data_IF_156985713690
#
_entry.id   IF_156985713690
#
_cell.length_a   1.000
_cell.length_b   1.000
_cell.length_c   1.000
_cell.angle_alpha   90.00
_cell.angle_beta   90.00
_cell.angle_gamma   90.00
#
_symmetry.space_group_name_H-M   'P 1'
#
loop_
_entity.id
_entity.type
_entity.pdbx_description
1 polymer ?
#
# COMPACT_ATOMS: atom_id res chain seq x y z
N UNK A 1 -13.87 -0.20 -7.52
CA UNK A 1 -14.85 -1.59 -7.69
C UNK A 1 -14.39 -2.81 -6.74
N UNK A 2 -15.12 -3.54 -6.09
CA UNK A 2 -15.45 -4.07 -4.99
C UNK A 2 -13.97 -5.14 -5.54
N UNK A 3 -12.40 -5.32 -5.34
CA UNK A 3 -11.67 -6.55 -4.87
C UNK A 3 -11.80 -7.83 -4.18
N UNK A 4 -12.06 -8.65 -5.00
CA UNK A 4 -11.57 -9.64 -4.64
C UNK A 4 -10.37 -10.45 -3.85
N UNK A 5 -10.73 -11.12 -2.59
CA UNK A 5 -9.10 -11.76 -2.12
C UNK A 5 -10.00 -13.13 -1.73
N UNK A 6 -8.73 -13.92 -1.42
CA UNK A 6 -8.33 -15.09 -0.84
C UNK A 6 -8.44 -15.17 0.63
N UNK A 7 -9.12 -16.24 1.31
CA UNK A 7 -8.94 -16.19 2.92
C UNK A 7 -8.04 -17.49 3.20
N UNK A 8 -7.78 -17.20 4.17
CA UNK A 8 -6.63 -18.07 5.36
C UNK A 8 -6.74 -17.90 6.47
N UNK A 9 -7.25 -19.08 7.30
CA UNK A 9 -7.47 -19.33 8.76
C UNK A 9 -6.53 -20.06 9.59
N UNK A 10 -5.70 -19.58 10.29
CA UNK A 10 -4.93 -20.77 10.46
C UNK A 10 -4.78 -20.61 12.02
N UNK A 11 -4.70 -21.73 12.48
CA UNK A 11 -4.57 -21.95 14.36
C UNK A 11 -4.41 -23.20 15.00
N UNK A 12 -4.42 -23.26 16.28
CA UNK A 12 -4.20 -24.84 16.88
C UNK A 12 -5.14 -24.69 17.28
N UNK A 13 -5.38 -26.36 16.66
CA UNK A 13 -6.65 -27.47 16.96
C UNK A 13 -6.22 -28.20 17.50
N UNK A 14 -7.21 -29.23 18.12
CA UNK A 14 -6.91 -30.41 19.02
C UNK A 14 -8.11 -31.30 17.53
N UNK A 15 -7.24 -32.86 17.53
CA UNK A 15 -7.11 -33.86 16.90
C UNK A 15 -8.64 -33.99 16.32
N UNK A 16 -9.39 -33.80 17.05
CA UNK A 16 -11.09 -34.01 16.96
C UNK A 16 -11.71 -32.92 16.02
N UNK A 17 -11.06 -31.51 15.73
CA UNK A 17 -11.43 -30.26 15.27
C UNK A 17 -10.98 -30.00 14.43
N UNK A 18 -9.32 -30.76 14.12
CA UNK A 18 -9.02 -30.53 12.48
C UNK A 18 -9.59 -31.32 11.41
N UNK A 19 -9.73 -31.08 10.02
CA UNK A 19 -10.38 -31.50 9.09
C UNK A 19 -9.23 -32.98 8.53
N UNK A 20 -7.95 -32.84 9.11
CA UNK A 20 -6.86 -33.61 8.83
C UNK A 20 -6.59 -34.57 9.70
N UNK A 21 -7.10 -34.74 11.01
CA UNK A 21 -7.05 -35.61 12.22
C UNK A 21 -6.24 -35.48 12.85
N UNK A 22 -5.56 -34.12 12.74
CA UNK A 22 -3.71 -34.23 12.95
C UNK A 22 -4.42 -32.38 14.29
N UNK A 23 -3.73 -33.11 15.20
CA UNK A 23 -3.17 -31.77 17.04
C UNK A 23 -2.44 -30.60 16.04
N UNK A 24 -2.72 -29.71 16.43
CA UNK A 24 -1.47 -28.71 17.01
C UNK A 24 -1.95 -27.46 15.62
N UNK A 25 -0.91 -26.54 15.27
CA UNK A 25 -1.05 -25.65 14.54
C UNK A 25 -0.80 -25.59 12.93
N UNK A 26 -2.04 -25.22 12.15
CA UNK A 26 -1.88 -25.65 10.83
C UNK A 26 -3.00 -24.71 10.09
N UNK A 27 -2.94 -24.68 8.93
CA UNK A 27 -4.07 -24.27 8.19
C UNK A 27 -5.37 -24.95 8.17
N UNK A 28 -6.23 -24.10 8.88
CA UNK A 28 -7.53 -24.59 8.83
C UNK A 28 -8.83 -24.52 8.03
N UNK A 29 -9.01 -23.51 6.94
CA UNK A 29 -9.23 -22.84 6.21
C UNK A 29 -8.63 -22.46 5.35
N UNK A 30 -8.55 -22.58 3.73
CA UNK A 30 -8.02 -21.45 2.38
C UNK A 30 -8.82 -21.31 1.37
N UNK A 31 -8.88 -20.62 0.75
CA UNK A 31 -9.88 -20.47 -0.56
C UNK A 31 -8.85 -20.58 -1.62
N UNK A 32 -9.15 -22.19 -1.59
CA UNK A 32 -8.11 -23.35 -2.96
C UNK A 32 -8.54 -22.72 -4.49
N UNK A 33 -9.08 -22.48 -4.36
CA UNK A 33 -9.88 -21.31 -6.11
C UNK A 33 -8.06 -20.11 -6.17
N UNK A 34 -8.29 -19.52 -4.70
CA UNK A 34 -6.88 -18.20 -5.32
C UNK A 34 -5.86 -18.73 -4.54
N UNK A 35 -5.66 -19.86 -3.80
CA UNK A 35 -4.45 -20.13 -3.04
C UNK A 35 -4.23 -21.71 -3.45
N UNK A 36 -2.82 -21.79 -3.55
CA UNK A 36 -1.85 -22.94 -3.49
C UNK A 36 -1.63 -23.14 -2.26
N UNK A 37 -0.81 -24.98 -2.31
CA UNK A 37 -0.98 -25.23 -1.01
C UNK A 37 0.75 -24.42 -0.71
N UNK A 38 1.50 -24.44 -1.61
CA UNK A 38 2.74 -23.91 -1.82
C UNK A 38 2.30 -22.02 -0.96
N UNK A 39 1.52 -21.53 -1.59
CA UNK A 39 1.98 -20.07 -1.18
C UNK A 39 0.96 -20.45 0.14
N UNK A 40 0.26 -21.20 0.79
CA UNK A 40 -0.46 -21.54 2.25
C UNK A 40 0.77 -21.79 3.08
N UNK A 41 1.91 -22.58 2.78
CA UNK A 41 2.85 -23.19 3.27
C UNK A 41 3.98 -22.05 3.86
N UNK A 42 4.02 -21.15 2.28
CA UNK A 42 4.99 -19.78 2.46
C UNK A 42 4.27 -18.61 3.68
N UNK A 43 3.11 -18.52 3.80
CA UNK A 43 2.23 -17.75 4.47
C UNK A 43 2.70 -17.97 6.18
N UNK A 44 2.31 -19.26 6.74
CA UNK A 44 2.08 -20.14 7.55
C UNK A 44 3.09 -19.55 9.19
N UNK A 45 4.55 -19.80 8.38
CA UNK A 45 5.74 -19.23 9.47
C UNK A 45 5.39 -17.66 9.61
N UNK A 46 4.92 -16.67 8.66
CA UNK A 46 4.98 -15.25 9.03
C UNK A 46 3.49 -14.76 9.97
N UNK A 47 2.73 -15.65 9.84
CA UNK A 47 1.81 -15.82 11.20
C UNK A 47 2.44 -16.10 12.78
N UNK A 48 3.59 -16.61 12.79
CA UNK A 48 4.07 -16.67 14.15
C UNK A 48 3.68 -15.58 14.89
N UNK A 49 2.76 -15.81 16.28
CA UNK A 49 2.42 -15.33 17.34
C UNK A 49 2.84 -16.22 18.55
N UNK A 50 3.84 -15.03 19.74
CA UNK A 50 4.30 -15.76 20.85
C UNK A 50 3.72 -14.95 21.89
N UNK A 51 3.33 -16.01 22.75
CA UNK A 51 2.23 -15.26 24.00
C UNK A 51 3.26 -14.63 24.55
N UNK A 52 2.65 -13.35 24.99
CA UNK A 52 3.49 -12.21 26.10
C UNK A 52 2.13 -12.16 26.78
N UNK A 53 2.51 -11.22 28.41
CA UNK A 53 1.68 -11.03 29.57
C UNK A 53 0.65 -10.35 29.26
N UNK A 54 0.56 -9.29 28.33
CA UNK A 54 -0.35 -8.75 27.55
C UNK A 54 -1.50 -9.15 26.83
N UNK A 55 -0.65 -10.23 25.73
CA UNK A 55 -1.49 -10.82 24.64
C UNK A 55 -2.55 -10.41 23.63
N UNK A 56 -1.92 -9.28 23.35
CA UNK A 56 -2.67 -8.13 22.69
C UNK A 56 -2.87 -8.53 21.02
N UNK A 57 -4.44 -8.50 20.54
CA UNK A 57 -4.22 -8.95 19.28
C UNK A 57 -2.92 -8.08 18.29
N UNK A 58 -2.86 -8.85 16.88
CA UNK A 58 -1.81 -7.85 15.72
C UNK A 58 -2.39 -7.95 14.79
N UNK A 59 -1.75 -6.83 13.87
CA UNK A 59 -1.91 -7.14 12.54
C UNK A 59 -1.15 -6.61 11.91
N UNK A 60 -1.02 -8.09 11.26
CA UNK A 60 0.28 -7.99 9.68
C UNK A 60 0.10 -7.65 8.31
N UNK A 61 1.03 -6.95 7.66
CA UNK A 61 1.05 -7.19 5.99
C UNK A 61 2.20 -7.44 5.65
N UNK A 62 1.92 -7.94 4.30
CA UNK A 62 3.26 -8.02 4.11
C UNK A 62 3.22 -8.46 2.50
N UNK A 63 4.22 -8.27 1.72
CA UNK A 63 4.53 -9.18 0.24
C UNK A 63 4.73 -10.31 0.47
N UNK A 64 3.32 -11.51 -0.89
CA UNK A 64 4.21 -13.03 -0.91
C UNK A 64 4.59 -13.04 -2.20
N UNK A 65 5.68 -12.85 -2.25
CA UNK A 65 6.49 -13.31 -4.11
C UNK A 65 6.12 -11.68 -4.41
N UNK A 66 6.04 -11.73 -5.93
CA UNK A 66 5.62 -10.05 -6.48
C UNK A 66 4.46 -9.77 -7.38
N UNK A 67 3.75 -10.75 -6.64
CA UNK A 67 1.75 -10.38 -7.08
C UNK A 67 0.88 -10.84 -6.27
N UNK A 68 1.27 -11.19 -4.84
CA UNK A 68 -0.08 -11.28 -3.90
C UNK A 68 0.43 -10.41 -2.83
N UNK A 69 -0.12 -10.06 -2.07
CA UNK A 69 -0.52 -9.43 -0.88
C UNK A 69 -0.81 -9.80 0.28
N UNK A 70 -0.52 -9.84 1.44
CA UNK A 70 -0.95 -10.76 2.45
C UNK A 70 -1.73 -9.94 3.58
N UNK A 71 -3.10 -9.63 3.91
CA UNK A 71 -2.94 -8.95 5.06
C UNK A 71 -3.67 -10.03 5.95
N UNK A 72 -2.90 -10.13 7.53
CA UNK A 72 -3.81 -11.12 8.44
C UNK A 72 -3.63 -10.01 10.15
N UNK A 73 -5.29 -10.31 10.46
CA UNK A 73 -5.08 -9.93 12.07
C UNK A 73 -5.32 -11.41 13.08
N UNK A 74 -4.53 -11.29 13.91
CA UNK A 74 -3.98 -12.57 14.81
C UNK A 74 -4.87 -12.08 16.42
N UNK A 75 -5.47 -13.33 16.65
CA UNK A 75 -6.42 -13.06 18.24
C UNK A 75 -5.70 -14.05 18.94
N UNK A 76 -5.44 -13.41 20.23
CA UNK A 76 -4.89 -14.89 21.01
C UNK A 76 -6.23 -15.74 21.73
N UNK A 77 -6.20 -16.84 21.74
CA UNK A 77 -7.18 -17.60 22.48
C UNK A 77 -7.22 -17.80 24.06
N UNK A 78 -8.14 -17.65 24.83
CA UNK A 78 -7.87 -17.98 26.28
C UNK A 78 -7.69 -19.37 26.41
N UNK A 79 -8.09 -20.54 25.60
CA UNK A 79 -8.15 -21.77 25.50
C UNK A 79 -6.22 -22.20 25.83
N UNK A 80 -6.35 -22.86 26.65
CA UNK A 80 -5.13 -23.83 27.49
C UNK A 80 -5.83 -24.78 26.60
N UNK A 81 -4.10 -25.83 25.93
CA UNK A 81 -4.37 -27.32 25.52
C UNK A 81 -4.86 -28.08 26.68
N UNK A 82 -4.57 -29.43 26.32
CA UNK A 82 -4.90 -30.48 27.20
C UNK A 82 -3.73 -30.79 28.09
N UNK A 83 -2.70 -30.01 27.56
CA UNK A 83 -1.62 -29.98 28.89
C UNK A 83 -1.18 -29.12 29.94
N UNK A 84 -2.48 -28.00 29.04
CA UNK A 84 -2.28 -26.68 29.98
C UNK A 84 -1.52 -25.64 29.61
N UNK A 85 -1.02 -25.69 28.19
CA UNK A 85 0.06 -24.48 28.12
C UNK A 85 -1.02 -23.80 27.24
N UNK A 86 -0.54 -22.32 27.47
CA UNK A 86 -1.24 -21.16 26.78
C UNK A 86 -0.09 -20.66 25.97
N UNK A 87 -0.95 -20.12 25.35
CA UNK A 87 -0.08 -19.77 23.45
C UNK A 87 -0.85 -19.65 22.12
N UNK A 88 -2.39 -20.78 22.53
CA UNK A 88 -3.10 -20.34 21.14
C UNK A 88 -3.32 -19.21 20.84
N UNK A 89 -3.66 -19.50 19.56
CA UNK A 89 -4.37 -18.10 18.57
C UNK A 89 -4.50 -18.88 17.17
N UNK A 90 -5.40 -17.59 16.72
CA UNK A 90 -6.11 -17.59 15.27
C UNK A 90 -5.75 -16.57 14.72
N UNK A 91 -5.20 -16.66 13.74
CA UNK A 91 -4.94 -15.75 12.51
C UNK A 91 -5.57 -16.07 11.52
N UNK A 92 -6.74 -14.62 10.72
CA UNK A 92 -7.18 -14.77 9.75
C UNK A 92 -6.37 -14.06 8.70
N UNK A 93 -6.35 -14.26 7.31
CA UNK A 93 -5.44 -13.65 6.87
C UNK A 93 -6.63 -13.55 5.46
N UNK A 94 -6.25 -12.12 4.42
CA UNK A 94 -6.70 -11.94 3.61
C UNK A 94 -5.55 -11.90 2.10
N UNK A 95 -5.64 -12.84 1.24
CA UNK A 95 -4.90 -12.50 0.70
C UNK A 95 -5.31 -11.76 -0.90
N UNK A 96 -4.50 -11.01 -1.64
CA UNK A 96 -4.78 -10.22 -2.56
C UNK A 96 -3.73 -10.43 -3.87
N UNK A 97 -4.28 -10.28 -4.82
CA UNK A 97 -3.82 -10.12 -6.25
C UNK A 97 -2.90 -8.73 -5.97
N UNK A 98 -1.71 -8.26 -5.93
CA UNK A 98 -0.73 -6.96 -6.40
C UNK A 98 -1.58 -6.12 -7.04
N UNK A 99 -1.78 -6.50 -8.37
CA UNK A 99 -2.51 -5.29 -9.12
C UNK A 99 -3.62 -4.76 -9.03
N UNK A 100 -4.38 -5.67 -9.01
CA UNK A 100 -5.68 -5.28 -7.91
C UNK A 100 -5.75 -4.47 -6.84
N UNK A 101 -5.06 -4.70 -5.62
CA UNK A 101 -4.55 -3.84 -4.93
C UNK A 101 -4.28 -2.85 -5.14
N UNK A 102 -3.37 -2.37 -6.40
CA UNK A 102 -2.77 -0.99 -6.47
C UNK A 102 -3.94 -0.46 -7.41
N UNK A 103 -4.96 -0.98 -8.59
CA UNK A 103 -5.73 -0.55 -8.95
C UNK A 103 -6.95 0.02 -8.38
N UNK A 104 -7.55 -0.60 -7.50
CA UNK A 104 -8.17 -0.49 -5.91
C UNK A 104 -7.93 0.67 -5.18
N UNK A 105 -6.79 0.91 -5.19
CA UNK A 105 -6.10 1.94 -4.00
C UNK A 105 -6.59 1.52 -2.85
N UNK A 106 -6.26 0.37 -2.42
CA UNK A 106 -6.98 -0.21 -1.00
C UNK A 106 -5.01 0.25 -0.23
N UNK A 107 -5.42 0.49 1.17
CA UNK A 107 -4.66 0.89 2.31
C UNK A 107 -4.93 -0.46 2.80
N UNK A 108 -3.97 -1.40 3.86
CA UNK A 108 -4.00 -1.81 4.31
C UNK A 108 -4.33 -1.68 6.03
N UNK A 109 -4.62 -0.79 6.56
CA UNK A 109 -5.23 0.00 7.75
C UNK A 109 -6.45 -0.01 7.98
N UNK A 110 -7.13 0.49 6.66
CA UNK A 110 -8.47 0.60 6.38
C UNK A 110 -8.95 -0.94 6.11
N UNK A 111 -8.01 -1.74 5.16
CA UNK A 111 -9.22 -3.08 5.29
C UNK A 111 -8.86 -3.93 6.66
N UNK A 112 -7.86 -3.15 7.38
CA UNK A 112 -7.95 -4.12 8.81
C UNK A 112 -8.82 -3.78 9.24
N UNK A 113 -9.19 -2.30 9.83
CA UNK A 113 -10.55 -1.81 10.63
C UNK A 113 -11.34 -2.19 10.08
N UNK A 114 -12.11 -2.11 8.45
CA UNK A 114 -13.05 -2.56 8.64
C UNK A 114 -13.93 -4.53 7.81
N UNK A 115 -12.76 -5.05 7.65
CA UNK A 115 -12.99 -6.01 7.35
C UNK A 115 -13.10 -7.22 8.66
N UNK A 116 -14.62 -7.99 8.73
CA UNK A 116 -14.76 -8.79 10.09
C UNK A 116 -13.70 -9.64 10.22
N UNK A 117 -12.32 -9.45 10.51
CA UNK A 117 -11.62 -10.89 11.04
C UNK A 117 -12.37 -11.84 11.87
N UNK A 118 -11.92 -13.06 11.72
CA UNK A 118 -12.24 -14.18 12.57
C UNK A 118 -11.69 -13.80 14.52
N UNK A 119 -12.39 -13.98 15.52
CA UNK A 119 -11.88 -13.80 16.46
C UNK A 119 -11.91 -15.22 17.58
N UNK A 120 -12.78 -16.24 16.93
CA UNK A 120 -12.50 -16.94 17.74
C UNK A 120 -12.80 -18.65 16.62
N UNK A 121 -12.59 -19.71 16.86
CA UNK A 121 -12.42 -21.21 15.94
C UNK A 121 -13.79 -21.13 15.56
N UNK A 122 -14.71 -21.34 15.90
CA UNK A 122 -16.49 -21.39 16.30
C UNK A 122 -16.65 -20.13 14.83
N UNK A 123 -16.37 -19.05 14.89
CA UNK A 123 -16.51 -18.17 14.16
C UNK A 123 -15.87 -18.45 12.93
N UNK A 124 -14.20 -19.01 12.68
CA UNK A 124 -13.83 -19.74 11.60
C UNK A 124 -14.33 -20.57 10.95
N UNK A 125 -14.73 -21.55 11.61
CA UNK A 125 -15.43 -23.48 11.20
C UNK A 125 -16.66 -22.96 10.12
N UNK A 126 -17.53 -21.67 11.22
CA UNK A 126 -18.46 -21.29 10.17
C UNK A 126 -18.66 -20.89 8.70
N UNK A 127 -17.47 -20.55 8.56
CA UNK A 127 -16.94 -19.70 7.19
C UNK A 127 -17.05 -20.19 6.15
N UNK A 128 -16.37 -21.39 6.27
CA UNK A 128 -15.89 -22.81 5.24
C UNK A 128 -16.35 -24.37 5.57
N UNK A 129 -15.86 -25.17 4.79
CA UNK A 129 -16.27 -26.44 4.61
C UNK A 129 -15.33 -27.53 5.09
N UNK A 130 -15.65 -27.86 6.31
CA UNK A 130 -14.63 -28.78 7.50
C UNK A 130 -14.27 -29.74 6.42
N UNK A 131 -14.98 -30.38 5.42
CA UNK A 131 -14.41 -32.06 4.91
C UNK A 131 -13.54 -31.66 3.68
N UNK A 132 -13.27 -30.06 3.39
CA UNK A 132 -12.95 -29.98 2.28
C UNK A 132 -11.26 -29.09 2.41
N UNK A 133 -11.79 -28.23 3.70
CA UNK A 133 -10.30 -27.36 4.04
C UNK A 133 -11.34 -25.98 2.90
N UNK A 134 -11.58 -25.64 2.61
CA UNK A 134 -12.40 -24.62 1.68
C UNK A 134 -12.84 -23.60 2.40
N UNK A 135 -12.92 -22.57 1.84
CA UNK A 135 -13.15 -21.13 2.79
C UNK A 135 -13.59 -19.85 1.14
N UNK A 136 -14.94 -19.68 1.08
CA UNK A 136 -14.76 -19.49 -0.48
C UNK A 136 -14.19 -17.84 -0.18
N UNK A 137 -13.72 -16.95 -1.18
CA UNK A 137 -12.94 -15.80 -1.53
C UNK A 137 -14.05 -14.59 -1.22
N UNK A 138 -13.23 -13.47 -0.66
CA UNK A 138 -14.16 -12.52 0.00
C UNK A 138 -14.33 -11.31 -1.22
N UNK A 139 -15.22 -10.59 -1.42
CA UNK A 139 -15.41 -9.35 -2.05
C UNK A 139 -15.18 -7.92 -0.96
N UNK A 140 -13.97 -7.44 -1.01
CA UNK A 140 -13.61 -6.15 -0.36
C UNK A 140 -13.74 -4.90 -1.09
N UNK A 141 -14.95 -4.06 -0.59
CA UNK A 141 -15.05 -2.83 -0.93
C UNK A 141 -13.66 -1.97 -0.38
N UNK A 142 -13.79 -0.97 -1.76
CA UNK A 142 -12.75 0.63 -0.82
C UNK A 142 -13.75 1.11 -0.53
N UNK A 143 -13.57 0.87 1.43
CA UNK A 143 -13.59 2.11 2.21
C UNK A 143 -13.28 3.39 1.51
N UNK A 144 -14.41 4.28 1.65
CA UNK A 144 -14.39 5.45 1.51
C UNK A 144 -13.82 6.47 2.80
N UNK A 145 -12.42 5.92 3.12
CA UNK A 145 -12.32 6.42 4.59
C UNK A 145 -12.21 8.29 4.27
N UNK A 146 -12.87 8.53 5.80
CA UNK A 146 -13.10 9.68 6.26
C UNK A 146 -12.40 10.28 7.45
N UNK A 147 -11.87 9.69 7.89
CA UNK A 147 -11.03 9.23 9.54
C UNK A 147 -10.89 10.44 9.75
N UNK A 148 -11.20 11.36 10.54
CA UNK A 148 -10.30 12.40 10.90
C UNK A 148 -8.96 11.79 11.79
N UNK A 149 -8.10 12.32 10.96
CA UNK A 149 -6.34 11.91 11.10
C UNK A 149 -6.44 13.18 12.48
N UNK A 150 -5.92 12.32 13.58
CA UNK A 150 -5.40 13.61 14.69
C UNK A 150 -3.98 13.67 14.28
N UNK A 151 -3.85 15.20 13.92
CA UNK A 151 -1.89 15.44 13.18
C UNK A 151 -1.24 14.95 13.98
N UNK A 152 -0.49 14.04 14.00
CA UNK A 152 0.96 14.08 15.06
C UNK A 152 1.63 15.98 14.47
N UNK A 153 2.57 15.69 15.24
CA UNK A 153 3.67 16.89 15.07
C UNK A 153 4.02 16.74 13.64
N UNK A 154 3.99 17.72 12.77
CA UNK A 154 4.38 18.11 11.60
C UNK A 154 5.34 17.17 11.01
N UNK A 155 6.48 17.13 12.27
CA UNK A 155 7.98 16.83 11.40
C UNK A 155 8.12 15.23 11.94
N UNK A 156 7.72 14.50 12.90
CA UNK A 156 7.63 13.43 12.81
C UNK A 156 6.74 12.68 12.05
N UNK A 157 5.56 13.05 11.38
CA UNK A 157 5.08 12.82 10.24
C UNK A 157 5.41 12.62 8.63
N UNK A 158 6.16 13.95 8.31
CA UNK A 158 7.12 13.66 7.31
C UNK A 158 8.24 13.18 7.19
N UNK A 159 8.56 12.48 8.50
CA UNK A 159 9.99 11.46 8.58
C UNK A 159 9.72 10.14 8.15
N UNK A 160 8.53 10.13 9.38
CA UNK A 160 7.20 8.15 8.96
C UNK A 160 7.31 8.70 7.65
N UNK A 161 6.37 9.29 6.90
CA UNK A 161 5.78 9.18 5.44
C UNK A 161 7.40 9.14 4.78
N UNK A 162 8.15 9.63 4.53
CA UNK A 162 9.35 9.51 3.82
C UNK A 162 10.30 7.86 4.09
N UNK A 163 10.11 7.35 5.42
CA UNK A 163 10.55 6.04 5.36
C UNK A 163 9.15 5.23 4.72
N UNK A 164 7.93 5.66 4.95
CA UNK A 164 7.33 4.94 4.32
C UNK A 164 7.20 4.64 2.70
N UNK A 165 7.51 6.53 2.08
CA UNK A 165 8.38 5.87 0.54
C UNK A 165 9.48 5.29 0.12
N UNK A 166 9.95 4.67 1.03
CA UNK A 166 11.28 4.31 0.96
C UNK A 166 11.15 2.40 1.91
N UNK A 167 9.58 2.32 1.87
CA UNK A 167 9.88 0.80 2.31
C UNK A 167 10.70 -0.59 1.71
N UNK A 168 10.30 -0.24 0.81
CA UNK A 168 11.20 -1.52 -0.35
C UNK A 168 12.58 -1.39 -0.03
N UNK A 169 13.03 -0.21 0.06
CA UNK A 169 14.53 -0.35 0.20
C UNK A 169 15.18 -0.28 1.43
N UNK A 170 14.56 -0.16 2.26
CA UNK A 170 14.93 -0.22 4.16
C UNK A 170 14.20 -1.85 4.45
N UNK A 171 13.34 -2.67 3.59
CA UNK A 171 13.36 -3.82 3.62
C UNK A 171 14.69 -4.45 3.23
N UNK A 172 14.79 -4.07 1.93
CA UNK A 172 16.50 -4.85 1.13
C UNK A 172 17.85 -4.72 1.97
N UNK A 173 17.38 -3.52 2.90
CA UNK A 173 18.81 -2.83 2.89
C UNK A 173 18.77 -3.72 5.00
N UNK A 174 17.43 -4.36 5.47
CA UNK A 174 17.41 -4.99 6.80
C UNK A 174 17.14 -3.76 7.87
N UNK A 175 16.97 -2.74 7.21
CA UNK A 175 16.68 -1.74 8.34
C UNK A 175 15.06 -1.52 8.31
N UNK A 176 14.14 -1.40 9.70
CA UNK A 176 12.94 -1.15 10.00
C UNK A 176 12.77 -0.02 10.74
N UNK A 177 11.50 0.61 11.13
CA UNK A 177 11.04 1.35 12.07
C UNK A 177 10.62 0.56 12.89
N UNK A 178 11.13 0.59 14.32
CA UNK A 178 10.60 0.53 15.60
C UNK A 178 9.61 0.97 15.89
N UNK A 179 8.47 0.71 16.68
CA UNK A 179 7.23 1.46 17.12
C UNK A 179 6.95 1.04 18.39
N UNK A 180 7.77 1.89 19.43
CA UNK A 180 7.48 1.33 20.61
C UNK A 180 6.26 1.57 21.01
N UNK A 181 5.27 0.60 22.03
CA UNK A 181 3.62 1.10 22.38
C UNK A 181 3.50 -0.16 22.20
N UNK A 182 2.08 0.07 22.81
CA UNK A 182 1.02 -0.78 22.56
C UNK A 182 0.40 -0.99 21.10
N UNK A 183 -0.23 -2.00 20.32
CA UNK A 183 -0.55 -2.20 19.06
C UNK A 183 -1.62 -1.55 18.52
N UNK A 184 -2.56 -0.92 19.30
CA UNK A 184 -3.19 0.06 19.07
C UNK A 184 -2.73 1.61 18.46
N UNK A 185 -1.92 1.82 19.36
CA UNK A 185 -0.72 3.48 19.08
C UNK A 185 -0.12 2.82 17.90
N UNK A 186 0.40 1.51 17.49
CA UNK A 186 0.88 1.47 16.93
C UNK A 186 0.41 1.68 15.07
N UNK A 187 -0.87 1.04 14.98
CA UNK A 187 -1.63 0.63 13.92
C UNK A 187 -2.33 2.51 13.61
N UNK A 188 -2.23 3.05 14.54
CA UNK A 188 -2.50 4.13 14.70
C UNK A 188 -1.78 5.09 13.90
N UNK A 189 -0.39 5.09 14.40
CA UNK A 189 0.68 5.96 13.32
C UNK A 189 0.76 5.21 11.80
N UNK A 190 0.99 3.57 11.80
CA UNK A 190 0.74 3.52 10.34
C UNK A 190 -0.48 3.64 9.48
N UNK A 191 -1.52 3.82 10.24
CA UNK A 191 -2.54 4.67 9.29
C UNK A 191 -2.63 5.99 8.59
N UNK A 192 -2.02 6.81 9.89
CA UNK A 192 -2.16 8.31 9.66
C UNK A 192 -0.67 8.55 8.29
N UNK A 193 0.24 7.72 9.00
CA UNK A 193 1.55 8.02 7.91
C UNK A 193 0.88 6.61 6.50
N UNK A 194 -0.15 5.77 6.29
CA UNK A 194 0.05 5.13 5.25
C UNK A 194 -1.16 5.78 4.04
N UNK A 195 -1.84 7.18 4.36
CA UNK A 195 -2.85 8.05 4.49
C UNK A 195 -2.32 8.52 2.56
N UNK A 196 -0.83 9.20 3.19
CA UNK A 196 0.15 9.90 2.63
C UNK A 196 0.47 9.10 1.65
N UNK A 197 0.61 7.80 1.57
CA UNK A 197 1.51 6.32 0.77
C UNK A 197 0.32 6.28 -0.68
N UNK A 198 0.98 6.52 -1.78
CA UNK A 198 0.31 5.82 -2.80
C UNK A 198 0.78 4.39 -3.02
N UNK A 199 -1.02 3.79 -3.48
CA UNK A 199 -0.97 2.38 -3.86
C UNK A 199 0.11 1.40 -4.58
N UNK A 200 0.45 1.86 -4.91
CA UNK A 200 1.90 1.27 -5.43
C UNK A 200 3.17 1.26 -4.75
N UNK A 201 3.21 1.76 -3.52
CA UNK A 201 4.40 1.80 -2.45
C UNK A 201 3.81 1.31 -1.31
N UNK A 202 2.60 1.32 -1.37
CA UNK A 202 2.12 1.09 0.14
C UNK A 202 2.70 -0.56 -0.07
N UNK A 203 1.92 -1.11 -0.88
CA UNK A 203 2.18 -2.85 -1.29
C UNK A 203 3.64 -3.09 -1.00
N UNK A 204 4.43 -2.43 -0.64
CA UNK A 204 6.02 -2.72 0.21
C UNK A 204 6.30 -2.32 1.61
N UNK A 205 5.04 -1.64 2.63
CA UNK A 205 5.22 -1.04 3.46
C UNK A 205 4.58 -1.90 4.75
N UNK A 206 5.07 -3.60 4.54
CA UNK A 206 5.50 -4.23 5.01
C UNK A 206 5.34 -4.14 6.95
N UNK A 207 4.21 -4.07 7.65
CA UNK A 207 4.44 -4.54 8.87
C UNK A 207 4.13 -5.54 9.59
N UNK A 208 4.48 -5.57 11.22
CA UNK A 208 3.90 -6.53 11.98
C UNK A 208 3.30 -5.51 13.34
N UNK A 209 2.17 -5.50 13.99
CA UNK A 209 1.91 -4.19 15.18
C UNK A 209 2.52 -5.07 16.10
N UNK A 210 2.72 -6.13 16.12
CA UNK A 210 3.03 -6.74 17.94
C UNK A 210 4.23 -7.65 17.25
N UNK A 211 5.82 -7.26 17.04
CA UNK A 211 6.80 -8.22 16.80
C UNK A 211 7.17 -9.18 18.17
N UNK A 212 6.57 -9.38 19.08
CA UNK A 212 7.31 -10.20 20.37
C UNK A 212 7.76 -11.69 20.13
N UNK A 213 9.25 -11.32 20.39
CA UNK A 213 9.77 -12.52 20.40
C UNK A 213 10.31 -13.50 18.86
N UNK A 214 9.81 -12.32 17.92
CA UNK A 214 9.96 -12.51 16.37
C UNK A 214 11.49 -12.61 15.64
N UNK A 215 11.85 -13.62 15.03
CA UNK A 215 13.01 -13.28 14.13
C UNK A 215 12.44 -12.39 12.76
N UNK A 216 13.72 -11.02 13.34
CA UNK A 216 13.67 -9.93 12.18
C UNK A 216 14.77 -10.21 11.05
N UNK A 217 15.36 -11.14 11.07
CA UNK A 217 16.72 -11.67 10.31
C UNK A 217 15.74 -12.51 9.28
N UNK A 218 14.66 -13.63 9.70
CA UNK A 218 14.00 -14.43 8.86
C UNK A 218 12.42 -13.81 8.63
N UNK A 219 11.95 -12.70 8.88
CA UNK A 219 10.78 -11.96 8.72
C UNK A 219 10.95 -10.47 8.42
N UNK A 220 11.76 -9.86 7.68
CA UNK A 220 12.34 -8.69 7.64
C UNK A 220 10.77 -8.04 7.00
N UNK A 221 10.49 -6.75 7.70
CA UNK A 221 9.32 -5.77 7.46
C UNK A 221 9.68 -4.44 7.50
N UNK A 222 8.82 -3.58 7.00
CA UNK A 222 9.37 -1.90 7.06
C UNK A 222 9.72 -1.21 8.50
N UNK A 223 8.11 -1.84 9.35
CA UNK A 223 7.95 -1.48 10.25
C UNK A 223 7.41 -2.98 11.42
N UNK A 224 7.69 -2.29 12.97
CA UNK A 224 7.65 -3.30 13.46
C UNK A 224 6.87 -2.58 14.97
N UNK A 225 5.98 -3.25 15.17
CA UNK A 225 5.33 -2.74 16.91
C UNK A 225 5.96 -3.41 18.03
N UNK A 226 6.68 -2.81 18.94
CA UNK A 226 7.83 -3.43 19.85
C UNK A 226 7.07 -2.68 21.44
N UNK A 227 7.16 -3.95 22.00
CA UNK A 227 6.71 -3.35 23.74
C UNK A 227 7.75 -2.65 24.00
N UNK A 228 8.75 -3.33 24.06
CA UNK A 228 10.38 -2.14 24.72
C UNK A 228 11.17 -2.37 23.32
N UNK A 229 11.57 -0.79 23.54
CA UNK A 229 12.65 -0.55 22.66
C UNK A 229 14.01 -1.29 22.38
N UNK A 230 14.24 -1.69 20.81
CA UNK A 230 15.29 -2.76 20.94
C UNK A 230 16.59 -2.15 21.11
N UNK A 231 17.74 -2.65 21.18
CA UNK A 231 19.00 -2.06 21.05
C UNK A 231 18.94 -1.44 19.56
N UNK A 232 20.02 0.24 19.97
CA UNK A 232 20.08 0.95 18.35
C UNK A 232 21.24 -0.09 17.11
N UNK A 233 20.68 0.20 16.18
CA UNK A 233 20.97 -0.42 14.95
C UNK A 233 20.36 -0.22 13.75
N UNK A 234 19.82 -2.20 13.37
CA UNK A 234 19.10 -1.68 12.02
C UNK A 234 17.69 -1.56 12.51
N UNK A 235 17.27 -0.57 13.60
CA UNK A 235 16.13 0.18 14.05
C UNK A 235 16.18 1.88 13.96
N UNK A 236 15.24 1.91 13.60
CA UNK A 236 14.71 3.45 13.47
C UNK A 236 13.86 3.33 14.81
N UNK A 237 14.19 4.04 15.64
CA UNK A 237 13.06 4.07 16.99
C UNK A 237 12.48 5.04 17.23
N UNK A 238 10.99 4.60 17.70
CA UNK A 238 10.04 5.69 17.43
C UNK A 238 9.01 5.60 18.57
N UNK A 239 8.72 6.10 19.31
CA UNK A 239 8.10 6.24 21.05
C UNK A 239 6.68 6.74 20.24
N UNK A 240 5.32 5.45 20.32
CA UNK A 240 4.51 5.96 19.91
C UNK A 240 3.31 6.75 20.31
N UNK A 241 3.51 6.98 22.13
CA UNK A 241 2.84 7.44 22.71
C UNK A 241 3.36 8.76 22.84
N UNK A 242 4.55 9.49 22.31
CA UNK A 242 4.99 10.95 22.53
C UNK A 242 5.62 10.63 21.15
N UNK A 243 5.06 10.24 20.00
CA UNK A 243 5.37 10.46 18.57
C UNK A 243 6.38 11.30 18.37
N UNK A 244 7.91 10.87 18.92
CA UNK A 244 8.92 11.28 18.72
C UNK A 244 9.81 9.95 17.93
N UNK A 245 10.32 10.42 17.37
CA UNK A 245 12.33 9.66 17.37
C UNK A 245 12.75 9.81 18.81
N UNK A 246 13.00 8.82 19.27
CA UNK A 246 14.03 8.56 20.41
C UNK A 246 15.88 8.60 20.03
N UNK A 247 16.15 8.35 18.46
CA UNK A 247 17.21 8.49 18.35
C UNK A 247 17.61 10.12 17.51
N UNK A 248 18.70 10.41 17.63
CA UNK A 248 19.27 11.67 17.05
C UNK A 248 19.89 11.46 15.45
N UNK A 249 18.97 10.99 14.91
CA UNK A 249 19.16 10.56 13.35
C UNK A 249 18.55 11.65 12.56
N UNK A 250 19.29 12.37 11.93
CA UNK A 250 19.47 13.33 10.63
C UNK A 250 17.74 12.78 9.70
N UNK A 251 16.73 13.49 9.70
CA UNK A 251 15.98 13.49 9.06
C UNK A 251 16.21 12.61 7.31
N UNK A 252 15.15 11.90 6.66
CA UNK A 252 15.73 11.91 5.51
C UNK A 252 15.73 12.92 4.52
N UNK A 253 16.25 13.05 4.05
CA UNK A 253 16.52 14.06 2.52
C UNK A 253 15.35 13.95 1.76
N UNK A 254 14.67 14.12 1.24
CA UNK A 254 13.78 14.08 0.14
C UNK A 254 14.42 13.56 -1.56
N UNK A 255 14.44 12.90 -2.13
CA UNK A 255 14.72 12.24 -3.08
C UNK A 255 14.46 12.32 -4.19
N UNK A 256 13.41 12.07 -4.43
CA UNK A 256 11.91 12.16 -5.81
C UNK A 256 11.41 13.66 -5.56
N UNK A 257 10.93 13.59 -6.73
CA UNK A 257 9.50 15.07 -6.98
C UNK A 257 8.22 14.76 -6.27
N UNK A 258 8.01 13.58 -6.05
CA UNK A 258 6.85 12.77 -5.26
C UNK A 258 7.40 13.56 -3.90
N UNK A 259 8.23 12.50 -2.95
CA UNK A 259 8.58 12.99 -1.91
C UNK A 259 8.67 14.73 -1.01
N UNK A 260 9.00 15.26 -2.59
CA UNK A 260 9.34 16.66 -2.18
C UNK A 260 7.81 17.54 -2.45
N UNK A 261 7.01 16.54 -3.16
CA UNK A 261 5.30 17.37 -2.92
C UNK A 261 4.68 17.02 -1.87
N UNK A 262 4.88 15.54 -1.60
CA UNK A 262 4.29 14.69 -0.34
C UNK A 262 4.75 15.82 1.09
N UNK A 263 5.72 16.09 0.99
CA UNK A 263 6.48 16.71 1.85
C UNK A 263 5.73 18.37 2.40
N UNK A 264 5.69 19.19 1.14
CA UNK A 264 5.62 20.33 0.99
C UNK A 264 3.39 20.56 1.53
N UNK A 265 3.04 19.66 1.19
CA UNK A 265 2.13 19.37 1.55
C UNK A 265 1.32 18.91 2.40
N UNK A 266 2.45 17.88 3.31
CA UNK A 266 2.37 17.75 4.82
C UNK A 266 2.12 19.41 5.87
N UNK A 267 4.08 19.90 5.39
CA UNK A 267 4.24 20.83 6.02
C UNK A 267 3.00 21.93 5.93
N UNK A 268 2.70 22.32 4.84
CA UNK A 268 0.91 23.62 4.66
C UNK A 268 0.18 23.02 5.24
N UNK A 269 0.18 22.23 5.48
CA UNK A 269 -1.58 21.22 6.42
C UNK A 269 -2.80 21.34 4.79
N UNK A 270 -2.04 21.26 3.93
CA UNK A 270 -3.05 20.81 3.16
C UNK A 270 -3.78 19.96 2.91
N UNK A 271 -5.45 19.98 2.78
CA UNK A 271 -6.13 18.88 2.76
C UNK A 271 -6.07 17.75 1.33
N UNK A 272 -6.42 16.76 1.50
CA UNK A 272 -6.70 16.09 0.09
C UNK A 272 -5.42 15.71 -0.43
N UNK A 273 -4.68 15.54 0.48
CA UNK A 273 -3.57 14.51 -0.30
C UNK A 273 -4.03 12.67 -0.20
N UNK A 274 -4.60 12.35 0.31
CA UNK A 274 -5.26 10.86 0.33
C UNK A 274 -5.92 10.75 -1.49
N UNK A 275 -6.66 11.84 -1.66
CA UNK A 275 -7.48 11.94 -2.89
C UNK A 275 -6.75 12.08 -4.22
N UNK A 276 -5.35 13.16 -3.99
CA UNK A 276 -4.55 13.79 -4.81
C UNK A 276 -3.13 12.41 -4.95
N UNK A 277 -2.85 11.75 -3.69
CA UNK A 277 -1.77 11.19 -3.88
C UNK A 277 -1.26 10.26 -5.03
N UNK A 278 -2.23 9.38 -6.15
CA UNK A 278 -2.11 8.08 -7.19
C UNK A 278 -1.72 9.35 -7.89
N UNK A 279 -2.25 10.58 -8.77
CA UNK A 279 -2.49 11.18 -9.63
C UNK A 279 -1.11 11.85 -9.64
N UNK A 280 -1.03 12.17 -8.33
CA UNK A 280 0.91 13.32 -7.96
C UNK A 280 1.72 12.27 -8.33
N UNK A 281 1.29 10.97 -7.79
CA UNK A 281 2.81 10.18 -7.80
C UNK A 281 2.87 10.15 -9.25
N UNK A 282 2.05 9.49 -9.97
CA UNK A 282 1.82 9.02 -11.14
C UNK A 282 2.99 10.37 -12.44
N UNK A 283 2.20 11.63 -12.51
CA UNK A 283 2.99 12.49 -12.56
C UNK A 283 4.51 13.09 -12.26
N UNK A 284 4.64 12.75 -10.92
CA UNK A 284 6.31 13.03 -10.99
C UNK A 284 7.14 11.77 -11.03
N UNK A 285 6.15 10.54 -11.27
CA UNK A 285 7.17 9.32 -12.37
C UNK A 285 7.55 10.01 -13.55
N UNK A 286 6.56 10.07 -14.51
CA UNK A 286 6.63 10.46 -15.77
C UNK A 286 7.73 12.15 -16.00
N UNK A 287 7.56 12.54 -14.68
CA UNK A 287 8.49 13.68 -14.90
C UNK A 287 10.03 13.01 -14.61
N UNK A 288 10.19 12.28 -13.62
CA UNK A 288 11.67 11.64 -13.92
C UNK A 288 12.01 10.94 -14.46
N UNK A 289 11.33 10.29 -15.68
CA UNK A 289 11.01 9.45 -16.64
C UNK A 289 11.59 8.03 -15.93
N UNK A 290 10.78 7.50 -14.90
CA UNK A 290 10.54 6.84 -14.18
C UNK A 290 9.66 5.45 -14.97
N UNK A 291 8.88 6.29 -15.41
CA UNK A 291 7.51 5.53 -16.70
C UNK A 291 7.83 5.00 -17.96
N UNK A 292 7.70 4.29 -18.73
CA UNK A 292 8.25 3.66 -20.09
C UNK A 292 6.86 4.29 -20.61
N UNK A 293 5.74 4.98 -19.90
CA UNK A 293 5.06 5.59 -21.25
C UNK A 293 5.45 6.88 -21.68
N UNK A 294 5.73 7.33 -22.99
CA UNK A 294 5.54 8.42 -23.48
C UNK A 294 4.07 9.49 -23.42
N UNK A 295 2.78 8.64 -23.35
CA UNK A 295 1.85 9.52 -22.56
C UNK A 295 1.64 10.28 -21.48
N UNK A 296 1.15 11.07 -21.40
CA UNK A 296 1.12 11.87 -19.98
C UNK A 296 -0.67 11.22 -19.42
N UNK A 297 -0.34 10.72 -18.24
CA UNK A 297 -1.49 10.43 -17.45
C UNK A 297 -2.94 11.49 -17.96
N UNK A 298 -3.85 10.60 -18.25
CA UNK A 298 -4.87 11.75 -19.09
C UNK A 298 -5.25 12.56 -17.63
N UNK A 299 -5.83 13.43 -17.81
CA UNK A 299 -6.65 14.91 -17.11
C UNK A 299 -5.91 14.72 -15.50
N UNK A 300 -4.71 15.45 -15.58
CA UNK A 300 -3.84 16.05 -14.38
C UNK A 300 -5.25 16.86 -13.77
N UNK A 301 -5.47 16.84 -12.80
CA UNK A 301 -6.24 18.46 -12.36
C UNK A 301 -4.96 19.64 -11.89
N UNK A 302 -5.77 20.62 -12.53
CA UNK A 302 -4.99 21.85 -12.30
C UNK A 302 -3.81 22.63 -10.53
N UNK A 303 -4.81 21.92 -10.14
CA UNK A 303 -4.21 21.87 -8.59
C UNK A 303 -3.01 20.92 -7.96
N UNK A 304 -2.79 19.89 -9.02
CA UNK A 304 -2.06 18.92 -8.84
C UNK A 304 -0.64 19.38 -9.79
N UNK A 305 -0.83 20.22 -10.85
CA UNK A 305 0.06 20.94 -11.90
C UNK A 305 1.12 21.96 -10.92
N UNK A 306 -0.10 22.68 -10.40
CA UNK A 306 0.30 24.30 -9.39
C UNK A 306 1.56 23.36 -8.64
N UNK A 307 0.94 22.26 -7.94
CA UNK A 307 1.51 21.91 -6.59
C UNK A 307 3.03 21.42 -6.91
N UNK A 308 2.68 20.82 -8.02
CA UNK A 308 3.39 20.02 -8.55
C UNK A 308 5.04 20.68 -9.32
N UNK A 309 4.38 21.63 -10.11
CA UNK A 309 5.82 22.91 -10.54
C UNK A 309 6.09 24.08 -9.64
N UNK A 310 5.96 23.51 -8.00
CA UNK A 310 6.62 24.81 -7.03
C UNK A 310 7.99 23.61 -6.58
N UNK A 311 7.74 22.38 -6.85
CA UNK A 311 8.65 21.58 -6.45
C UNK A 311 9.75 21.34 -7.00
N UNK A 312 9.66 21.10 -8.79
CA UNK A 312 10.50 20.35 -9.65
C UNK A 312 11.42 21.51 -10.00
N UNK A 313 12.26 21.61 -10.68
CA UNK A 313 13.79 22.35 -11.31
C UNK A 313 12.96 22.73 -12.65
N UNK A 314 13.73 23.87 -12.45
CA UNK A 314 12.82 24.49 -14.30
C UNK A 314 12.75 24.16 -15.63
N UNK A 315 13.88 22.92 -15.66
CA UNK A 315 13.51 22.12 -17.11
C UNK A 315 12.36 21.11 -16.93
N UNK A 316 12.14 20.77 -15.56
CA UNK A 316 10.64 19.39 -15.36
C UNK A 316 10.05 20.36 -15.80
N UNK A 317 9.74 22.02 -14.83
CA UNK A 317 8.47 23.12 -15.53
C UNK A 317 8.30 23.41 -16.56
N UNK A 318 9.40 23.64 -17.53
CA UNK A 318 9.23 24.03 -18.67
C UNK A 318 8.91 22.73 -19.61
N UNK A 319 8.87 21.42 -19.12
CA UNK A 319 8.22 20.26 -20.13
C UNK A 319 6.60 20.06 -19.58
N UNK A 320 6.49 20.30 -18.46
CA UNK A 320 4.94 20.32 -17.83
C UNK A 320 4.16 21.86 -18.61
N UNK A 321 4.88 22.64 -19.00
CA UNK A 321 4.14 23.72 -19.55
C UNK A 321 3.88 23.26 -21.18
N UNK A 322 5.10 23.26 -21.56
CA UNK A 322 4.71 22.41 -22.89
C UNK A 322 4.11 21.58 -23.35
N UNK A 323 3.64 21.03 -22.42
CA UNK A 323 2.38 19.69 -22.64
C UNK A 323 1.16 20.13 -22.11
N UNK A 324 1.52 20.99 -21.29
CA UNK A 324 -0.48 21.22 -20.96
C UNK A 324 -1.41 22.74 -20.75
N UNK A 325 -0.06 23.50 -21.73
CA UNK A 325 -0.96 24.45 -22.45
C UNK A 325 -1.43 24.17 -23.62
N UNK A 326 -2.69 24.10 -23.62
CA UNK A 326 -3.78 23.78 -24.89
C UNK A 326 -3.96 24.70 -25.77
N UNK A 327 -3.84 26.34 -25.43
CA UNK A 327 -3.70 27.48 -26.49
C UNK A 327 -2.64 27.44 -27.67
N UNK A 328 -1.64 26.54 -27.39
CA UNK A 328 -0.32 26.46 -28.58
C UNK A 328 -0.87 25.13 -29.77
N UNK A 329 -1.95 24.04 -28.76
CA UNK A 329 -2.05 23.39 -30.07
C UNK A 329 -3.27 23.71 -30.97
N UNK A 330 -4.37 24.12 -30.15
CA UNK A 330 -5.73 24.87 -31.05
C UNK A 330 -5.61 26.34 -31.60
N UNK A 331 -4.25 27.09 -31.46
CA UNK A 331 -3.84 27.61 -32.60
C UNK A 331 -2.67 27.18 -33.40
N UNK A 332 -1.85 25.95 -33.48
CA UNK A 332 -1.41 25.34 -34.57
C UNK A 332 -2.17 24.96 -35.57
N UNK A 333 -3.44 24.14 -35.31
CA UNK A 333 -3.97 23.45 -36.08
C UNK A 333 -5.08 24.12 -36.70
N UNK A 334 -5.29 25.54 -36.46
CA UNK A 334 -6.18 26.14 -36.45
C UNK A 334 -5.55 26.74 -37.80
N UNK A 335 -4.12 27.26 -37.67
CA UNK A 335 -3.37 28.12 -38.64
C UNK A 335 -2.93 26.97 -40.05
N UNK A 336 -2.66 25.63 -39.41
CA UNK A 336 -2.12 24.75 -40.39
C UNK A 336 -3.50 24.42 -41.44
N UNK A 337 -4.95 23.92 -40.38
CA UNK A 337 -5.45 23.84 -41.42
C UNK A 337 -6.35 25.52 -42.35
N UNK A 338 -6.29 26.63 -41.93
CA UNK A 338 -6.35 27.16 -42.84
C UNK A 338 -5.56 27.71 -43.69
N UNK A 339 -4.22 27.17 -43.43
CA UNK A 339 -3.03 27.19 -44.67
C UNK A 339 -3.68 26.37 -45.97
N UNK A 340 -4.12 24.95 -45.33
CA UNK A 340 -4.43 24.13 -46.08
C UNK A 340 -5.64 24.46 -47.24
N UNK A 341 -6.63 24.87 -47.05
CA UNK A 341 -7.67 25.79 -47.67
C UNK A 341 -7.50 26.68 -48.32
N UNK A 342 -6.08 27.57 -48.07
CA UNK A 342 -5.92 28.51 -49.01
C UNK A 342 -4.85 28.04 -50.32
N UNK A 343 -4.27 26.55 -49.97
CA UNK A 343 -3.66 25.84 -51.08
C UNK A 343 -4.67 25.06 -52.24
N UNK A 344 -5.99 24.38 -51.39
CA UNK A 344 -6.65 23.75 -52.16
C UNK A 344 -8.03 24.54 -52.78
N UNK A 345 -8.09 25.92 -52.34
CA UNK A 345 -8.48 26.92 -53.63
C UNK A 345 -8.45 27.76 -54.28
N UNK A 346 -6.60 27.62 -54.33
CA UNK A 346 -5.75 28.11 -55.81
C UNK A 346 -5.47 26.99 -57.25
N UNK A 347 -5.83 26.21 -57.24
CA UNK A 347 -5.53 25.05 -58.13
C UNK A 347 -6.46 24.49 -59.27
N UNK A 348 -7.97 25.45 -59.20
CA UNK A 348 -8.89 24.48 -59.90
C UNK A 348 -9.52 25.44 -60.90
N UNK A 349 -8.60 26.61 -61.54
CA UNK A 349 -8.74 27.63 -62.37
C UNK A 349 -8.15 27.46 -63.90
N UNK A 350 -7.08 26.68 -63.35
CA UNK A 350 -5.47 26.69 -64.50
C UNK A 350 -5.78 25.12 -65.28
N UNK A 351 -6.57 24.17 -65.59
CA UNK A 351 -6.48 23.09 -65.95
C UNK A 351 -7.29 23.07 -67.05
N UNK A 352 -7.93 24.03 -67.80
CA UNK A 352 -9.15 23.92 -68.73
C UNK A 352 -8.46 24.11 -69.91
N UNK A 353 -7.52 24.67 -70.19
CA UNK A 353 -7.24 25.37 -71.96
C UNK A 353 -5.77 24.20 -72.33
N UNK A 354 -6.34 23.35 -72.70
CA UNK A 354 -5.35 22.78 -73.88
C UNK A 354 -5.93 20.86 -74.89
N UNK A 355 -6.72 21.49 -75.31
CA UNK A 355 -7.21 20.47 -76.58
C UNK A 355 -8.26 21.35 -76.93
N UNK A 356 -8.55 20.81 -78.53
CA UNK A 356 -9.05 21.30 -79.82
C UNK A 356 -7.95 21.97 -80.36
N UNK A 357 -6.85 21.79 -81.47
CA UNK A 357 -6.96 21.16 -82.69
C UNK A 357 -5.76 22.20 -83.61
N UNK A 358 -5.90 21.19 -84.53
CA UNK A 358 -6.21 20.42 -85.65
C UNK A 358 -5.37 18.69 -85.35
#
# INVERSE_FOLDING_TARGET
MPTTAGQLVYTNVEKDRSPHNRGGFQALLHSQSLLSETEVDDIEPRLFYAHSPSNPSKSLFFPLGRDKLVLAHIVPLDDTDTFGRKGSYLAHALVFNQADWITGGLNPIVVLQSFPFCQSIEQALALGDRATSDIAPVSVNHPTTSTPIRQPPTETLQRLTLYALRAEAMVKERQALALIGPPDGVEQILAEVLIAVPAALNAWCSFDSFFYKGNFVSTPCWAVGLPEAPPPGRFIRVDVKQRVFLDDTAPPVPRTFFERWELARLQAHEPGIEDEKETAYTLCRWLEGSLSTTALPEEVPQKILDAVSRIVPARAKEQLIARYRPEAQTNNNQSQNAAREKKSSGGFLDGLKRWWLP
#
